data_IF_922179865658
#
_entry.id   IF_922179865658
#
_cell.length_a   1.000
_cell.length_b   1.000
_cell.length_c   1.000
_cell.angle_alpha   90.00
_cell.angle_beta   90.00
_cell.angle_gamma   90.00
#
_symmetry.space_group_name_H-M   'P 1'
#
loop_
_entity.id
_entity.type
_entity.pdbx_description
1 polymer ?
#
# COMPACT_ATOMS: atom_id res chain seq x y z
N UNK A 1 -1.18 -1.90 13.47
CA UNK A 1 -0.46 -0.32 13.53
C UNK A 1 -1.23 0.94 13.62
N UNK A 2 -0.89 1.37 14.93
CA UNK A 2 -1.81 2.82 15.06
C UNK A 2 -0.69 3.69 15.96
N UNK A 3 -0.90 5.24 15.58
CA UNK A 3 -0.44 6.34 16.22
C UNK A 3 -1.34 6.78 17.27
N UNK A 4 -2.60 6.06 17.56
CA UNK A 4 -3.47 6.17 18.82
C UNK A 4 -2.03 6.03 20.05
N UNK A 5 -1.49 5.17 19.89
CA UNK A 5 -0.70 4.86 21.22
C UNK A 5 1.01 4.78 21.06
N UNK A 6 1.69 5.50 21.50
CA UNK A 6 2.99 5.58 21.30
C UNK A 6 3.89 4.01 21.48
N UNK A 7 4.09 3.83 20.86
CA UNK A 7 5.05 2.62 20.18
C UNK A 7 6.18 2.02 19.45
N UNK A 8 6.97 1.46 19.78
CA UNK A 8 7.86 1.29 18.37
C UNK A 8 7.69 1.42 17.06
N UNK A 9 8.36 2.45 16.26
CA UNK A 9 8.13 2.25 15.40
C UNK A 9 8.93 1.32 13.95
N UNK A 10 8.35 -0.23 14.35
CA UNK A 10 8.53 -1.16 14.01
C UNK A 10 7.52 -1.77 12.37
N UNK A 11 6.41 -1.74 12.16
CA UNK A 11 5.78 -2.10 11.54
C UNK A 11 5.86 -3.44 10.75
N UNK A 12 7.04 -4.45 11.01
CA UNK A 12 7.02 -5.82 10.07
C UNK A 12 6.34 -6.51 11.05
N UNK A 13 5.71 -7.75 9.48
CA UNK A 13 5.08 -8.43 10.04
C UNK A 13 5.47 -9.66 10.49
N UNK A 14 6.84 -10.47 9.61
CA UNK A 14 7.71 -11.26 9.83
C UNK A 14 8.95 -10.13 11.23
N UNK A 15 9.11 -10.76 11.85
CA UNK A 15 10.14 -9.82 13.22
C UNK A 15 11.16 -10.51 12.98
N UNK A 16 11.30 -11.59 12.38
CA UNK A 16 13.20 -12.05 12.63
C UNK A 16 13.60 -11.37 11.43
N UNK A 17 13.21 -10.82 10.40
CA UNK A 17 14.03 -9.86 9.68
C UNK A 17 13.77 -8.68 8.85
N UNK A 18 14.18 -7.95 8.26
CA UNK A 18 14.05 -7.10 7.47
C UNK A 18 14.21 -5.62 8.31
N UNK A 19 13.76 -4.74 7.48
CA UNK A 19 14.02 -3.16 7.89
C UNK A 19 13.03 -2.98 8.92
N UNK A 20 13.20 -2.24 10.09
CA UNK A 20 11.99 -1.77 11.06
C UNK A 20 11.37 -0.38 10.17
N UNK A 21 10.58 0.17 10.45
CA UNK A 21 9.30 1.61 9.94
C UNK A 21 10.66 2.61 10.23
N UNK A 22 11.55 2.40 11.56
CA UNK A 22 12.13 3.25 12.21
C UNK A 22 13.42 2.87 11.26
N UNK A 23 14.20 2.24 11.09
CA UNK A 23 15.17 1.86 9.44
C UNK A 23 14.84 2.98 8.68
N UNK A 24 13.53 2.56 8.07
CA UNK A 24 13.43 3.27 6.64
C UNK A 24 13.44 5.11 6.99
N UNK A 25 12.92 5.38 8.38
CA UNK A 25 12.77 7.17 8.22
C UNK A 25 14.03 7.60 8.57
N UNK A 26 14.36 6.85 9.46
CA UNK A 26 15.92 7.07 9.83
C UNK A 26 17.16 6.98 8.90
N UNK A 27 17.04 5.99 7.99
CA UNK A 27 17.87 5.91 6.65
C UNK A 27 18.02 6.41 5.29
N UNK A 28 16.72 5.90 5.35
CA UNK A 28 16.35 5.88 3.68
C UNK A 28 16.78 7.71 3.08
N UNK A 29 17.14 7.75 2.13
CA UNK A 29 17.44 9.54 1.32
C UNK A 29 15.89 10.51 1.14
N UNK A 30 16.01 11.88 0.99
CA UNK A 30 14.39 11.94 1.22
C UNK A 30 14.17 12.05 -0.25
N UNK A 31 14.49 11.66 -1.78
CA UNK A 31 14.17 11.29 -2.58
C UNK A 31 13.37 9.82 -2.76
N UNK A 32 13.77 9.12 -1.93
CA UNK A 32 13.20 7.40 -2.08
C UNK A 32 12.11 7.60 -0.30
N UNK A 33 12.22 8.62 0.56
CA UNK A 33 11.05 8.65 1.48
C UNK A 33 10.02 9.64 0.52
N UNK A 34 9.92 10.53 -0.19
CA UNK A 34 9.54 10.91 -0.86
C UNK A 34 8.60 10.13 -1.54
N UNK A 35 9.14 9.11 -2.66
CA UNK A 35 8.89 8.19 -3.32
C UNK A 35 7.93 7.19 -3.39
N UNK A 36 8.10 6.45 -1.54
CA UNK A 36 7.23 5.86 -1.11
C UNK A 36 5.87 6.65 -0.59
N UNK A 37 5.96 7.68 0.26
CA UNK A 37 5.13 8.11 0.65
C UNK A 37 3.84 8.45 -0.75
N UNK A 38 4.60 9.15 -1.59
CA UNK A 38 3.63 9.40 -2.94
C UNK A 38 2.88 8.36 -3.57
N UNK A 39 3.59 7.03 -3.82
CA UNK A 39 3.80 5.61 -4.31
C UNK A 39 2.50 5.01 -3.47
N UNK A 40 2.95 5.14 -2.28
CA UNK A 40 1.95 4.06 -1.25
C UNK A 40 1.38 4.76 -0.13
N UNK A 41 1.45 6.07 -0.01
CA UNK A 41 0.83 6.92 0.76
C UNK A 41 -0.56 7.55 0.29
N UNK A 42 0.02 7.52 -0.94
CA UNK A 42 -1.23 8.29 -2.23
C UNK A 42 -0.47 10.07 -1.55
N UNK A 43 0.37 10.23 -0.64
CA UNK A 43 0.34 11.89 -0.19
C UNK A 43 0.66 12.84 -1.45
N UNK A 44 0.01 14.13 -1.53
CA UNK A 44 0.92 15.05 -2.38
C UNK A 44 1.53 16.02 -2.17
N UNK A 45 1.79 15.56 -0.70
CA UNK A 45 2.56 16.43 0.40
C UNK A 45 3.75 15.75 0.53
N UNK A 46 4.17 14.94 -0.44
CA UNK A 46 5.07 13.64 0.17
C UNK A 46 6.80 14.43 -0.04
N UNK A 47 6.82 15.08 -0.82
CA UNK A 47 8.31 15.86 -0.46
C UNK A 47 8.43 17.06 0.90
N UNK A 48 7.46 17.34 1.13
CA UNK A 48 7.57 18.27 2.37
C UNK A 48 7.86 17.08 3.68
N UNK A 49 6.82 16.30 3.48
CA UNK A 49 7.15 14.92 4.59
C UNK A 49 8.23 14.47 4.71
N UNK A 50 9.22 14.34 3.62
CA UNK A 50 10.24 13.66 3.66
C UNK A 50 11.49 14.39 4.16
N UNK A 51 10.99 15.89 3.32
CA UNK A 51 12.01 16.74 4.56
C UNK A 51 12.12 16.88 5.37
N UNK A 52 10.73 17.28 6.21
CA UNK A 52 10.65 17.12 7.56
C UNK A 52 11.40 16.19 8.25
N UNK A 53 10.88 15.17 8.04
CA UNK A 53 11.58 14.07 8.55
C UNK A 53 13.27 13.68 8.94
N UNK A 54 13.63 13.88 6.87
CA UNK A 54 15.20 13.97 7.33
C UNK A 54 16.24 15.18 7.90
N UNK A 55 15.06 16.34 8.25
CA UNK A 55 15.89 17.26 9.09
C UNK A 55 15.56 16.81 10.70
N UNK A 56 14.18 16.18 10.57
CA UNK A 56 14.22 16.04 12.27
C UNK A 56 15.30 14.56 12.37
N UNK A 57 15.29 13.58 11.58
CA UNK A 57 16.40 12.73 12.45
C UNK A 57 17.91 13.27 12.66
N UNK A 58 18.27 14.11 11.49
CA UNK A 58 19.45 14.70 11.82
C UNK A 58 19.50 15.23 13.00
N UNK A 59 18.83 15.75 14.09
CA UNK A 59 18.10 16.33 15.56
C UNK A 59 18.45 15.17 16.24
N UNK A 60 17.86 13.89 15.90
CA UNK A 60 16.91 13.01 17.04
C UNK A 60 16.75 12.25 16.38
N UNK A 61 17.49 10.64 16.31
CA UNK A 61 16.64 9.33 15.93
C UNK A 61 15.01 9.51 16.14
N UNK A 62 14.29 8.98 15.17
CA UNK A 62 12.70 9.10 15.22
C UNK A 62 12.57 7.28 15.43
N UNK A 63 11.57 6.55 16.56
CA UNK A 63 12.04 5.50 17.11
C UNK A 63 10.50 4.89 17.61
N UNK A 64 9.61 5.92 17.54
CA UNK A 64 8.32 6.05 18.02
C UNK A 64 7.30 6.78 17.12
N UNK A 65 6.12 5.62 17.16
CA UNK A 65 5.22 6.34 16.44
C UNK A 65 4.68 7.65 16.79
N UNK A 66 4.70 8.07 17.91
CA UNK A 66 4.52 9.41 18.38
C UNK A 66 5.48 10.21 18.14
N UNK A 67 7.00 10.32 17.96
CA UNK A 67 7.84 11.06 17.59
C UNK A 67 7.63 11.15 16.62
N UNK A 68 7.30 10.18 15.34
CA UNK A 68 6.84 10.27 13.90
C UNK A 68 5.62 11.52 13.52
N UNK A 69 4.51 11.51 14.14
CA UNK A 69 3.60 12.18 14.18
C UNK A 69 3.94 13.44 14.72
N UNK A 70 4.73 13.66 15.90
CA UNK A 70 5.02 15.11 16.73
C UNK A 70 5.59 16.13 15.08
N UNK A 71 6.66 15.00 14.61
CA UNK A 71 7.58 15.78 13.39
C UNK A 71 6.51 15.99 12.06
N UNK A 72 5.86 15.42 12.22
CA UNK A 72 5.02 15.65 11.07
C UNK A 72 3.28 16.43 10.81
N UNK A 73 2.54 16.26 12.00
CA UNK A 73 1.51 17.22 12.21
C UNK A 73 1.10 18.22 12.04
N UNK A 74 2.37 18.90 11.69
CA UNK A 74 1.97 20.42 11.25
C UNK A 74 1.99 20.56 9.87
N UNK A 75 2.31 19.43 8.67
CA UNK A 75 1.95 19.40 7.88
C UNK A 75 0.47 19.06 7.33
N UNK A 76 0.03 18.38 7.67
CA UNK A 76 -1.49 17.72 8.17
C UNK A 76 -2.32 19.25 8.26
N UNK A 77 -3.67 19.21 7.81
CA UNK A 77 -4.67 19.89 8.29
C UNK A 77 -5.64 19.39 9.06
N UNK A 78 -6.28 20.52 10.24
CA UNK A 78 -6.93 19.73 11.61
C UNK A 78 -7.84 18.98 11.22
N UNK A 79 -8.46 18.93 10.42
CA UNK A 79 -9.57 18.03 9.97
C UNK A 79 -9.17 16.85 9.04
N UNK A 80 -7.98 16.63 8.35
CA UNK A 80 -7.69 15.46 7.89
C UNK A 80 -6.34 14.60 8.53
N UNK A 81 -5.64 15.20 9.57
CA UNK A 81 -4.66 14.83 10.21
C UNK A 81 -5.00 13.42 10.37
N UNK A 82 -6.03 12.57 11.08
CA UNK A 82 -6.01 10.88 11.18
C UNK A 82 -6.00 10.23 9.97
N UNK A 83 -6.75 10.94 8.40
CA UNK A 83 -6.47 10.01 7.34
C UNK A 83 -5.46 10.53 6.37
N UNK A 84 -4.92 11.71 6.90
CA UNK A 84 -3.64 11.58 6.39
C UNK A 84 -1.91 10.59 6.91
N UNK A 85 -2.10 10.97 8.57
CA UNK A 85 -1.11 9.88 9.18
C UNK A 85 -1.29 8.27 8.87
N UNK A 86 -3.11 7.98 8.61
CA UNK A 86 -3.08 6.41 7.89
C UNK A 86 -2.37 6.53 6.68
N UNK A 87 -2.24 7.30 5.92
CA UNK A 87 -1.46 6.96 4.66
C UNK A 87 -0.16 7.10 4.93
N UNK A 88 0.54 7.91 5.47
CA UNK A 88 1.88 7.48 6.24
C UNK A 88 2.40 6.32 6.54
N UNK A 89 1.46 6.01 7.82
CA UNK A 89 1.57 4.68 8.44
C UNK A 89 1.62 3.34 6.89
N UNK A 90 0.15 3.25 5.98
CA UNK A 90 0.25 2.84 5.05
C UNK A 90 1.50 2.65 3.71
N UNK A 91 1.87 3.81 3.90
CA UNK A 91 3.25 4.06 2.93
C UNK A 91 4.39 3.16 3.55
N UNK A 92 4.42 3.13 4.72
CA UNK A 92 5.78 2.53 5.74
C UNK A 92 5.47 1.14 5.63
N UNK A 93 4.43 0.58 6.15
CA UNK A 93 4.18 -0.59 6.13
C UNK A 93 4.13 -1.66 4.72
N UNK A 94 3.80 -0.69 3.84
CA UNK A 94 4.21 -1.51 3.00
C UNK A 94 4.93 -1.99 2.31
N UNK A 95 6.11 -0.48 2.59
CA UNK A 95 7.14 -1.19 2.23
C UNK A 95 7.98 -1.83 3.24
N UNK A 96 8.30 -1.48 4.30
CA UNK A 96 8.47 -2.63 5.79
C UNK A 96 8.35 -4.04 5.03
N UNK A 97 7.56 -4.39 4.69
CA UNK A 97 6.59 -6.08 4.32
C UNK A 97 7.13 -5.99 2.99
N UNK A 98 7.21 -5.09 2.08
CA UNK A 98 7.28 -5.59 0.38
C UNK A 98 5.56 -5.74 -0.56
N UNK A 99 4.97 -5.57 0.73
CA UNK A 99 3.24 -5.52 0.36
C UNK A 99 3.19 -5.94 -1.00
N UNK A 100 3.00 -5.21 -1.80
CA UNK A 100 3.30 -4.81 -3.48
C UNK A 100 4.01 -5.97 -4.19
N UNK A 101 5.64 -6.26 -3.82
CA UNK A 101 6.17 -7.44 -4.61
C UNK A 101 5.33 -8.67 -4.38
N UNK A 102 5.20 -8.76 -3.35
CA UNK A 102 4.10 -10.20 -2.61
C UNK A 102 2.86 -10.63 -3.46
N UNK A 103 2.60 -8.87 -3.42
CA UNK A 103 1.26 -9.68 -4.45
C UNK A 103 1.09 -9.81 -5.90
N UNK A 104 2.25 -8.59 -6.44
CA UNK A 104 2.60 -8.73 -7.78
C UNK A 104 2.96 -10.75 -8.00
N UNK A 105 3.83 -11.28 -7.25
CA UNK A 105 4.28 -13.02 -7.05
C UNK A 105 3.46 -13.55 -7.41
N UNK A 106 2.29 -13.37 -6.27
CA UNK A 106 1.15 -14.38 -5.98
C UNK A 106 0.25 -14.33 -7.42
N UNK A 107 -0.25 -13.08 -7.57
CA UNK A 107 -0.62 -12.55 -8.78
C UNK A 107 -0.09 -13.50 -10.56
N UNK A 108 0.85 -13.34 -10.51
CA UNK A 108 1.90 -14.03 -10.99
C UNK A 108 1.59 -15.59 -11.38
N UNK A 109 2.31 -16.10 -9.97
CA UNK A 109 2.32 -17.63 -9.87
C UNK A 109 0.47 -17.94 -9.85
N UNK A 110 -0.09 -17.47 -9.29
CA UNK A 110 -1.45 -17.88 -9.41
C UNK A 110 -1.73 -18.07 -10.81
N UNK A 111 -1.55 -17.14 -11.78
CA UNK A 111 -1.81 -17.17 -13.48
C UNK A 111 -1.48 -18.48 -14.13
N UNK A 112 -0.12 -19.02 -13.60
CA UNK A 112 0.39 -19.77 -14.18
C UNK A 112 0.23 -20.95 -13.58
N UNK A 113 -0.35 -21.35 -12.46
CA UNK A 113 -0.94 -22.54 -11.72
C UNK A 113 -2.31 -22.44 -11.99
N UNK A 114 -3.03 -21.99 -12.33
CA UNK A 114 -4.71 -21.82 -12.70
C UNK A 114 -4.91 -22.59 -14.19
N UNK A 115 -5.19 -23.88 -13.61
CA UNK A 115 -5.74 -24.83 -14.76
C UNK A 115 -7.01 -23.46 -15.48
N UNK A 116 -6.93 -23.92 -17.22
CA UNK A 116 -8.32 -23.40 -17.76
C UNK A 116 -9.57 -23.76 -17.16
N UNK A 117 -10.44 -22.60 -17.04
CA UNK A 117 -11.67 -22.64 -16.40
C UNK A 117 -11.27 -22.48 -14.68
N UNK A 118 -10.24 -22.28 -14.03
CA UNK A 118 -10.14 -22.43 -12.93
C UNK A 118 -10.31 -20.38 -12.48
N UNK A 119 -10.75 -20.26 -11.10
CA UNK A 119 -11.17 -19.26 -10.28
C UNK A 119 -10.29 -18.58 -9.67
N UNK A 120 -9.82 -17.47 -9.62
CA UNK A 120 -9.20 -15.99 -9.05
C UNK A 120 -9.75 -15.15 -8.04
N UNK A 121 -10.17 -15.78 -7.29
CA UNK A 121 -10.53 -14.22 -6.25
C UNK A 121 -9.63 -13.86 -4.83
N UNK A 122 -9.43 -12.77 -5.44
CA UNK A 122 -8.55 -11.90 -4.39
C UNK A 122 -9.31 -10.20 -3.88
N UNK A 123 -9.07 -10.71 -2.50
CA UNK A 123 -10.05 -9.73 -1.72
C UNK A 123 -8.92 -8.59 -1.59
N UNK A 124 -9.44 -7.26 -1.66
CA UNK A 124 -8.27 -5.77 -1.61
C UNK A 124 -9.08 -4.97 -0.73
N UNK A 125 -7.87 -4.10 -0.03
CA UNK A 125 -8.33 -3.14 1.48
C UNK A 125 -8.13 -1.60 0.76
N UNK A 126 -7.19 -1.28 -0.07
CA UNK A 126 -6.80 -0.39 -0.40
C UNK A 126 -6.81 -0.29 -2.12
N UNK A 127 -6.50 0.88 -2.32
CA UNK A 127 -6.39 1.27 -3.98
C UNK A 127 -5.22 0.82 -5.06
N UNK A 128 -4.01 0.33 -4.13
CA UNK A 128 -3.10 0.30 -4.88
C UNK A 128 -3.33 -1.17 -4.86
N UNK A 129 -3.99 -2.07 -4.57
CA UNK A 129 -3.91 -3.87 -4.39
C UNK A 129 -4.78 -3.84 -5.43
N UNK A 130 -5.80 -3.35 -5.09
CA UNK A 130 -7.08 -3.14 -6.51
C UNK A 130 -6.51 -2.64 -7.32
N UNK A 131 -5.53 -1.93 -7.76
CA UNK A 131 -5.55 -1.34 -8.94
C UNK A 131 -4.51 -2.59 -9.85
N UNK A 132 -3.49 -3.25 -8.85
CA UNK A 132 -2.99 -4.25 -9.73
C UNK A 132 -4.17 -5.32 -10.40
N UNK A 133 -4.73 -5.81 -9.18
CA UNK A 133 -5.31 -6.98 -9.20
C UNK A 133 -6.76 -7.03 -10.50
N UNK A 134 -7.28 -5.20 -10.95
CA UNK A 134 -7.87 -5.28 -11.98
C UNK A 134 -6.65 -5.04 -13.02
N UNK A 135 -5.89 -4.65 -13.23
CA UNK A 135 -4.59 -4.71 -14.37
C UNK A 135 -4.63 -5.93 -14.55
N UNK A 136 -4.26 -7.21 -13.89
CA UNK A 136 -3.98 -8.70 -14.02
C UNK A 136 -5.36 -9.22 -14.64
N UNK A 137 -6.36 -8.48 -14.77
CA UNK A 137 -7.86 -9.41 -14.68
C UNK A 137 -8.15 -8.79 -15.96
N UNK A 138 -7.97 -7.23 -16.51
CA UNK A 138 -8.14 -6.85 -17.25
C UNK A 138 -7.25 -7.07 -18.84
N UNK A 139 -6.20 -6.89 -18.48
CA UNK A 139 -5.18 -6.30 -19.58
C UNK A 139 -3.98 -7.88 -19.69
N UNK A 140 -3.94 -8.49 -18.41
CA UNK A 140 -3.14 -10.01 -18.40
C UNK A 140 -1.75 -9.78 -17.64
N UNK A 141 -1.60 -8.54 -17.77
CA UNK A 141 -0.55 -8.13 -16.96
C UNK A 141 -0.80 -6.98 -15.47
N UNK A 142 0.14 -7.00 -14.69
CA UNK A 142 -0.35 -5.92 -13.48
C UNK A 142 0.23 -4.87 -13.56
N UNK A 143 0.94 -4.75 -14.45
CA UNK A 143 1.03 -2.83 -14.86
C UNK A 143 0.09 -2.24 -15.66
N UNK A 144 -0.98 -3.21 -15.98
CA UNK A 144 -2.21 -2.67 -16.96
C UNK A 144 -1.76 -2.32 -18.38
N UNK A 145 -0.96 -2.42 -18.60
CA UNK A 145 -0.26 -2.07 -20.42
C UNK A 145 -1.24 -3.35 -21.50
N UNK A 146 -1.46 -2.37 -22.09
CA UNK A 146 -2.15 -3.23 -23.06
C UNK A 146 -1.16 -3.66 -24.32
N UNK A 147 -1.24 -5.08 -24.06
CA UNK A 147 0.07 -5.60 -25.58
C UNK A 147 -0.36 -5.92 -26.95
N UNK A 148 -0.12 -5.46 -27.82
CA UNK A 148 -0.67 -5.50 -29.11
C UNK A 148 0.37 -6.26 -30.05
N UNK A 149 -0.08 -7.36 -30.60
CA UNK A 149 0.56 -8.26 -31.89
C UNK A 149 0.32 -7.75 -33.02
N UNK A 150 1.18 -7.82 -34.19
CA UNK A 150 0.39 -7.72 -35.40
C UNK A 150 -0.37 -8.74 -35.93
N UNK A 151 -1.16 -9.36 -35.14
CA UNK A 151 -2.46 -9.60 -35.25
C UNK A 151 -3.81 -8.59 -34.18
N UNK A 152 -3.62 -7.85 -33.51
CA UNK A 152 -4.05 -6.81 -32.82
C UNK A 152 -3.98 -6.92 -31.18
N UNK A 153 -4.74 -6.91 -30.55
CA UNK A 153 -4.89 -6.99 -29.06
C UNK A 153 -4.58 -7.97 -28.33
N UNK A 154 -3.82 -8.68 -27.28
CA UNK A 154 -3.55 -9.68 -26.84
C UNK A 154 -4.93 -9.56 -25.65
N UNK A 155 -5.08 -11.19 -25.99
CA UNK A 155 -6.74 -10.89 -24.64
C UNK A 155 -5.95 -11.34 -23.40
N UNK A 156 -6.88 -11.03 -22.45
CA UNK A 156 -6.16 -11.08 -20.98
C UNK A 156 -6.45 -12.68 -20.70
N UNK A 157 -5.89 -13.69 -19.75
CA UNK A 157 -5.80 -14.61 -20.07
C UNK A 157 -7.30 -15.28 -18.82
N UNK A 158 -7.81 -13.94 -18.16
CA UNK A 158 -8.65 -13.89 -17.42
C UNK A 158 -10.07 -13.28 -18.17
N UNK A 159 -11.10 -13.97 -17.49
CA UNK A 159 -12.36 -13.47 -17.86
C UNK A 159 -13.38 -13.28 -16.43
N UNK A 160 -13.75 -11.92 -16.38
CA UNK A 160 -14.21 -11.20 -14.97
C UNK A 160 -15.94 -12.24 -15.10
N UNK A 161 -16.45 -12.52 -14.16
CA UNK A 161 -17.24 -13.50 -13.41
C UNK A 161 -17.79 -12.43 -12.85
N UNK A 162 -19.13 -11.53 -13.18
CA UNK A 162 -19.48 -10.45 -12.21
C UNK A 162 -19.14 -9.21 -11.84
N UNK A 163 -19.74 -8.32 -11.64
CA UNK A 163 -19.04 -7.21 -11.02
C UNK A 163 -18.10 -7.29 -9.62
N UNK A 164 -17.53 -6.36 -9.49
CA UNK A 164 -16.55 -6.33 -8.44
C UNK A 164 -17.71 -6.36 -6.85
N UNK A 165 -17.07 -7.27 -6.14
CA UNK A 165 -17.96 -7.52 -5.06
C UNK A 165 -17.95 -6.00 -3.95
N UNK A 166 -18.54 -5.81 -3.50
CA UNK A 166 -18.39 -4.30 -2.60
C UNK A 166 -19.03 -5.01 -0.81
N UNK A 167 -18.57 -5.20 0.40
CA UNK A 167 -19.63 -5.41 1.20
C UNK A 167 -21.16 -4.34 1.31
N UNK A 168 -21.99 -5.40 2.03
CA UNK A 168 -23.15 -4.51 1.92
C UNK A 168 -23.25 -3.50 3.30
N UNK A 169 -24.37 -2.72 3.43
CA UNK A 169 -24.44 -2.04 4.16
C UNK A 169 -24.82 -2.95 5.96
N UNK A 170 -24.79 -4.03 5.98
CA UNK A 170 -25.13 -4.63 7.01
C UNK A 170 -24.02 -5.26 7.47
N UNK A 171 -23.43 -5.70 6.45
CA UNK A 171 -21.65 -6.19 6.48
C UNK A 171 -20.69 -5.24 6.85
N UNK A 172 -20.90 -3.75 6.53
CA UNK A 172 -20.18 -2.47 7.48
C UNK A 172 -21.01 -2.18 8.56
N UNK A 173 -21.76 -2.14 9.22
CA UNK A 173 -22.43 -2.58 10.80
C UNK A 173 -21.52 -3.35 11.81
N UNK A 174 -21.80 -4.53 10.64
CA UNK A 174 -21.12 -6.17 11.74
C UNK A 174 -19.75 -5.75 11.83
N UNK A 175 -19.16 -5.60 10.53
CA UNK A 175 -17.97 -5.47 10.52
C UNK A 175 -17.76 -3.68 9.72
N UNK A 176 -16.74 -3.07 10.69
CA UNK A 176 -16.56 -1.89 9.72
C UNK A 176 -15.34 -1.40 9.10
N UNK A 177 -14.57 -2.83 9.27
CA UNK A 177 -13.72 -3.06 8.16
C UNK A 177 -13.85 -3.47 6.93
N UNK A 178 -14.69 -4.15 6.82
CA UNK A 178 -15.31 -4.43 5.24
C UNK A 178 -15.43 -3.31 4.14
N UNK A 179 -15.37 -2.49 5.33
CA UNK A 179 -16.31 -0.98 4.14
C UNK A 179 -14.78 -0.79 3.30
N UNK A 180 -13.76 -1.38 3.14
CA UNK A 180 -12.51 -0.81 2.12
C UNK A 180 -12.51 -2.28 1.22
N UNK A 181 -13.14 -3.12 1.73
CA UNK A 181 -12.71 -4.33 0.78
C UNK A 181 -13.44 -4.67 -0.31
N UNK A 182 -12.97 -5.26 -1.16
CA UNK A 182 -13.35 -5.14 -3.25
C UNK A 182 -13.45 -6.50 -2.93
#
# INVERSE_FOLDING_TARGET
FSFRFDAKLDMRMNRRDGLTAADIVNTYDEERLAEIFYLYGELLNSRKLASVIVKARAQAPIETTGQLYETVKRLFGRDREKKEMAKLFQALRIEVNEEMEALKEMLQSATELLRPGGRLVVLTYHSLEDRLVKNLMKTGNVEGRVEQDIYGTKPSPYRLVGKVAVASKEEQEVNPRSRSAK
#
